data_IF_853925505706
#
_entry.id   IF_853925505706
#
_cell.length_a   1.000
_cell.length_b   1.000
_cell.length_c   1.000
_cell.angle_alpha   90.00
_cell.angle_beta   90.00
_cell.angle_gamma   90.00
#
_symmetry.space_group_name_H-M   'P 1'
#
loop_
_entity.id
_entity.type
_entity.pdbx_description
1 polymer ?
#
# COMPACT_ATOMS: atom_id res chain seq x y z
N UNK A 1 72.85 1.43 12.60
CA UNK A 1 72.15 0.97 13.90
C UNK A 1 71.29 2.13 13.44
N UNK A 2 70.02 1.54 13.59
CA UNK A 2 68.79 2.50 12.91
C UNK A 2 68.47 3.60 14.18
N UNK A 3 67.77 4.75 13.58
CA UNK A 3 67.03 5.43 14.48
C UNK A 3 65.33 5.76 13.77
N UNK A 4 64.89 4.72 14.31
CA UNK A 4 63.13 4.54 14.24
C UNK A 4 62.86 6.30 15.33
N UNK A 5 62.24 7.15 13.88
CA UNK A 5 61.23 8.11 14.46
C UNK A 5 60.05 7.76 13.93
N UNK A 6 59.24 7.68 15.25
CA UNK A 6 58.02 7.30 14.85
C UNK A 6 57.22 8.82 14.90
N UNK A 7 56.43 9.24 13.96
CA UNK A 7 55.58 10.38 13.96
C UNK A 7 54.19 10.18 14.38
N UNK A 8 53.69 11.44 14.77
CA UNK A 8 52.49 12.05 15.44
C UNK A 8 51.61 11.07 14.49
N UNK A 9 50.40 10.37 15.17
CA UNK A 9 49.10 10.40 14.41
C UNK A 9 48.66 10.68 15.67
N UNK A 10 47.86 11.59 15.57
CA UNK A 10 46.81 12.30 16.14
C UNK A 10 45.71 11.79 16.04
N UNK A 11 44.69 10.94 16.73
CA UNK A 11 43.52 10.50 16.91
C UNK A 11 42.64 11.45 16.96
N UNK A 12 41.28 11.48 16.41
CA UNK A 12 40.53 12.62 16.43
C UNK A 12 39.42 12.56 17.03
N UNK A 13 39.06 13.92 17.07
CA UNK A 13 38.49 14.90 18.18
C UNK A 13 37.32 13.89 19.41
N UNK A 14 37.22 13.70 19.88
CA UNK A 14 36.57 13.47 21.06
C UNK A 14 34.97 13.56 20.68
N UNK A 15 33.79 12.63 20.57
CA UNK A 15 32.63 12.52 20.12
C UNK A 15 31.75 13.87 21.40
N UNK A 16 31.28 15.00 20.67
CA UNK A 16 30.45 15.58 21.71
C UNK A 16 29.35 14.57 21.76
N UNK A 17 29.14 14.00 22.91
CA UNK A 17 28.36 13.52 23.85
C UNK A 17 27.70 14.74 24.31
N UNK A 18 26.33 15.19 23.99
CA UNK A 18 25.49 15.86 24.68
C UNK A 18 25.18 15.48 26.38
N UNK A 19 25.49 16.34 27.45
CA UNK A 19 25.72 16.61 28.85
C UNK A 19 24.14 15.56 29.39
N UNK A 20 23.11 15.92 28.43
CA UNK A 20 21.83 15.78 29.33
C UNK A 20 21.10 14.19 28.92
N UNK A 21 22.59 13.44 28.42
CA UNK A 21 21.95 11.87 28.42
C UNK A 21 22.29 11.08 29.55
N UNK A 22 20.90 10.69 30.53
CA UNK A 22 21.17 10.30 31.82
C UNK A 22 22.62 8.83 31.06
N UNK A 23 23.63 8.43 31.81
CA UNK A 23 24.11 6.89 31.43
C UNK A 23 22.98 6.08 30.73
N UNK A 24 23.53 5.99 29.51
CA UNK A 24 23.29 4.46 28.69
C UNK A 24 23.43 3.65 29.48
N UNK A 25 22.15 2.68 30.43
CA UNK A 25 22.76 1.47 31.59
C UNK A 25 23.98 0.91 30.83
N UNK A 26 24.43 0.34 31.58
CA UNK A 26 25.52 -0.36 31.53
C UNK A 26 25.33 -1.47 30.20
N UNK A 27 25.53 -2.06 29.26
CA UNK A 27 25.21 -2.50 28.05
C UNK A 27 25.31 -4.16 29.00
N UNK A 28 24.57 -4.54 28.95
CA UNK A 28 24.25 -5.66 30.46
C UNK A 28 24.88 -7.11 29.54
N UNK A 29 24.88 -6.86 28.58
CA UNK A 29 25.51 -8.40 27.77
C UNK A 29 26.20 -7.97 26.71
N UNK A 30 27.43 -7.42 26.35
CA UNK A 30 28.18 -6.80 25.54
C UNK A 30 28.99 -8.15 24.36
N UNK A 31 28.70 -9.45 24.92
CA UNK A 31 28.92 -10.33 24.09
C UNK A 31 27.61 -10.39 22.98
N UNK A 32 26.55 -10.19 23.34
CA UNK A 32 25.31 -10.66 22.42
C UNK A 32 25.40 -8.84 21.75
N UNK A 33 25.68 -7.73 21.94
CA UNK A 33 25.92 -7.12 21.10
C UNK A 33 26.92 -7.27 19.90
N UNK A 34 28.17 -8.05 20.28
CA UNK A 34 28.85 -8.06 19.70
C UNK A 34 28.74 -8.90 18.35
N UNK A 35 27.94 -10.22 19.08
CA UNK A 35 27.04 -11.27 18.64
C UNK A 35 26.34 -10.34 16.92
N UNK A 36 25.25 -9.53 17.56
CA UNK A 36 24.25 -9.04 16.90
C UNK A 36 24.81 -7.91 15.71
N UNK A 37 26.38 -6.95 16.59
CA UNK A 37 26.89 -5.91 16.06
C UNK A 37 27.66 -6.50 14.83
N UNK A 38 28.60 -6.99 15.11
CA UNK A 38 29.55 -7.57 14.33
C UNK A 38 29.47 -8.83 13.33
N UNK A 39 29.19 -9.98 14.07
CA UNK A 39 29.07 -11.06 13.32
C UNK A 39 27.67 -11.02 12.16
N UNK A 40 26.77 -10.39 13.01
CA UNK A 40 25.20 -10.60 12.55
C UNK A 40 25.25 -9.41 11.40
N UNK A 41 25.43 -8.01 11.40
CA UNK A 41 26.04 -7.25 10.25
C UNK A 41 26.74 -7.85 9.21
N UNK A 42 27.72 -8.53 9.29
CA UNK A 42 28.76 -8.58 8.25
C UNK A 42 28.15 -10.04 7.42
N UNK A 43 27.07 -11.25 7.75
CA UNK A 43 26.52 -11.64 7.26
C UNK A 43 24.97 -11.04 6.89
N UNK A 44 24.13 -9.86 7.37
CA UNK A 44 23.46 -9.31 6.77
C UNK A 44 23.82 -8.54 5.12
N UNK A 45 25.50 -7.82 5.48
CA UNK A 45 25.99 -7.06 4.19
C UNK A 45 26.04 -8.39 2.90
N UNK A 46 26.49 -9.73 3.48
CA UNK A 46 26.67 -10.58 2.39
C UNK A 46 25.57 -11.12 1.93
N UNK A 47 24.41 -11.07 2.60
CA UNK A 47 22.93 -11.42 2.08
C UNK A 47 22.55 -10.36 1.17
N UNK A 48 23.28 -8.93 1.44
CA UNK A 48 22.61 -8.03 0.56
C UNK A 48 23.19 -8.11 -0.45
N UNK A 49 24.52 -8.02 -0.61
CA UNK A 49 25.40 -8.59 -1.86
C UNK A 49 25.15 -9.68 -2.50
N UNK A 50 23.98 -10.83 -2.31
CA UNK A 50 23.86 -11.79 -2.94
C UNK A 50 22.54 -11.26 -3.38
N UNK A 51 21.84 -10.64 -2.62
CA UNK A 51 20.52 -9.96 -3.15
C UNK A 51 20.52 -9.23 -3.99
N UNK A 52 21.81 -8.28 -4.60
CA UNK A 52 21.96 -7.07 -5.37
C UNK A 52 22.82 -7.95 -6.54
N UNK A 53 23.25 -9.30 -6.37
CA UNK A 53 23.77 -9.89 -7.85
C UNK A 53 22.74 -10.48 -8.49
N UNK A 54 21.82 -11.25 -7.31
CA UNK A 54 20.51 -11.84 -7.91
C UNK A 54 20.04 -11.12 -8.70
N UNK A 55 19.67 -9.93 -8.15
CA UNK A 55 18.67 -8.83 -9.30
C UNK A 55 19.33 -8.30 -10.51
N UNK A 56 20.74 -8.03 -10.41
CA UNK A 56 21.01 -7.74 -11.76
C UNK A 56 21.27 -8.82 -12.76
N UNK A 57 21.11 -10.51 -12.28
CA UNK A 57 21.01 -11.16 -13.23
C UNK A 57 19.78 -11.20 -13.62
N UNK A 58 18.93 -11.00 -12.93
CA UNK A 58 17.32 -11.10 -13.86
C UNK A 58 17.47 -9.45 -14.40
N UNK A 59 18.34 -8.70 -14.53
CA UNK A 59 17.79 -7.62 -15.46
C UNK A 59 17.82 -8.44 -16.96
N UNK A 60 18.50 -8.61 -17.36
CA UNK A 60 18.45 -9.49 -19.25
C UNK A 60 17.74 -10.54 -19.23
N UNK A 61 17.04 -10.95 -17.89
CA UNK A 61 15.61 -11.92 -18.45
C UNK A 61 14.34 -10.77 -18.73
N UNK A 62 14.38 -9.74 -17.60
CA UNK A 62 13.07 -8.37 -17.31
C UNK A 62 13.75 -7.96 -19.38
N UNK A 63 14.78 -7.91 -19.56
CA UNK A 63 14.77 -7.05 -21.10
C UNK A 63 13.76 -7.82 -21.97
N UNK A 64 12.80 -7.24 -22.77
CA UNK A 64 11.30 -7.94 -23.58
C UNK A 64 10.57 -8.61 -23.42
N UNK A 65 10.42 -8.98 -22.00
CA UNK A 65 9.40 -9.65 -21.20
C UNK A 65 8.42 -8.67 -20.63
N UNK A 66 8.66 -7.39 -19.81
CA UNK A 66 7.97 -6.81 -19.71
C UNK A 66 7.76 -5.39 -20.79
N UNK A 67 6.08 -5.09 -20.72
CA UNK A 67 5.87 -4.52 -21.88
C UNK A 67 5.83 -3.05 -21.10
N UNK A 68 6.63 -1.79 -21.91
CA UNK A 68 6.63 -0.51 -20.89
C UNK A 68 5.57 0.94 -21.59
N UNK A 69 5.48 1.58 -21.10
CA UNK A 69 4.49 2.80 -21.30
C UNK A 69 4.95 3.93 -20.44
N UNK A 70 5.06 5.30 -20.77
CA UNK A 70 5.46 6.26 -20.39
C UNK A 70 3.91 7.17 -20.61
N UNK A 71 4.15 8.00 -19.11
CA UNK A 71 3.23 8.71 -18.67
C UNK A 71 3.95 9.91 -18.94
N UNK A 72 3.05 11.24 -19.38
CA UNK A 72 3.11 12.15 -19.10
C UNK A 72 3.29 13.63 -18.43
N UNK A 73 4.79 13.84 -17.36
CA UNK A 73 4.36 14.76 -16.49
C UNK A 73 3.57 15.69 -16.65
N UNK A 74 3.82 16.71 -17.59
CA UNK A 74 2.82 17.82 -18.06
C UNK A 74 1.58 17.61 -18.53
N UNK A 75 0.57 16.41 -18.51
CA UNK A 75 -0.44 16.62 -18.75
C UNK A 75 -1.28 17.43 -18.86
N UNK A 76 -1.85 18.27 -19.58
CA UNK A 76 -3.16 19.26 -19.56
C UNK A 76 -3.99 18.82 -19.09
N UNK A 77 -4.68 17.54 -19.01
CA UNK A 77 -5.66 16.96 -18.09
C UNK A 77 -5.76 16.78 -16.37
N UNK A 78 -4.58 16.98 -15.89
CA UNK A 78 -4.65 17.01 -14.68
C UNK A 78 -4.82 18.29 -13.83
N UNK A 79 -5.36 19.33 -14.22
CA UNK A 79 -6.04 20.40 -13.84
C UNK A 79 -7.00 20.28 -13.69
N UNK A 80 -8.00 19.70 -15.28
CA UNK A 80 -9.05 19.83 -15.07
C UNK A 80 -9.90 18.63 -14.61
N UNK A 81 -9.01 17.35 -14.88
CA UNK A 81 -9.78 16.08 -14.14
C UNK A 81 -10.27 15.74 -12.35
N UNK A 82 -11.26 15.89 -12.47
CA UNK A 82 -11.80 15.75 -11.21
C UNK A 82 -11.59 14.11 -10.62
N UNK A 83 -10.81 14.08 -9.71
CA UNK A 83 -10.38 12.41 -9.32
C UNK A 83 -11.20 12.66 -7.56
N UNK A 84 -11.32 11.26 -7.15
CA UNK A 84 -11.65 11.19 -5.89
C UNK A 84 -10.54 10.31 -5.21
N UNK A 85 -9.74 10.73 -4.15
CA UNK A 85 -8.85 9.62 -3.10
C UNK A 85 -9.49 9.46 -2.27
N UNK A 86 -9.38 8.20 -1.68
CA UNK A 86 -9.44 7.82 -0.49
C UNK A 86 -8.56 7.07 0.39
N UNK A 87 -8.78 7.07 1.60
CA UNK A 87 -7.49 6.14 2.54
C UNK A 87 -8.47 5.61 3.96
N UNK A 88 -8.09 4.60 4.35
CA UNK A 88 -8.49 4.30 5.98
C UNK A 88 -7.27 3.96 6.41
N UNK A 89 -7.49 4.53 7.81
CA UNK A 89 -6.29 4.15 8.78
C UNK A 89 -7.28 3.79 10.40
N UNK A 90 -5.90 3.14 11.05
CA UNK A 90 -6.86 2.22 12.13
C UNK A 90 -5.47 2.18 13.30
N UNK A 91 -5.74 1.98 14.38
CA UNK A 91 -5.19 2.02 15.63
C UNK A 91 -5.68 1.80 16.83
N UNK A 92 -6.61 0.53 17.19
CA UNK A 92 -7.09 0.10 17.91
C UNK A 92 -5.70 -0.08 19.30
N UNK A 93 -6.55 -0.08 20.53
CA UNK A 93 -5.92 -0.41 22.10
C UNK A 93 -6.24 -1.65 22.76
N UNK A 94 -5.05 -2.54 22.91
CA UNK A 94 -5.30 -3.75 23.55
C UNK A 94 -4.98 -3.60 24.79
N UNK A 95 -6.85 -3.96 25.48
CA UNK A 95 -6.64 -3.24 27.16
C UNK A 95 -6.51 -4.75 27.88
N UNK A 96 -6.34 -5.40 28.95
CA UNK A 96 -5.70 -6.59 29.40
C UNK A 96 -7.03 -7.51 29.46
N UNK A 97 -8.24 -6.96 29.37
CA UNK A 97 -9.59 -7.41 29.13
C UNK A 97 -10.43 -7.47 27.95
N UNK A 98 -10.05 -6.65 27.46
CA UNK A 98 -10.60 -6.95 25.98
C UNK A 98 -10.17 -5.69 24.89
N UNK A 99 -10.28 -5.69 23.93
CA UNK A 99 -9.67 -4.55 22.63
C UNK A 99 -10.75 -3.55 22.00
N UNK A 100 -10.52 -1.95 22.23
CA UNK A 100 -11.29 -1.35 21.49
C UNK A 100 -10.40 -0.65 20.36
N UNK A 101 -11.31 -1.54 19.22
CA UNK A 101 -10.84 -0.69 17.83
C UNK A 101 -10.82 1.09 17.62
N UNK A 102 -10.43 1.07 16.75
CA UNK A 102 -10.54 2.85 16.38
C UNK A 102 -9.74 2.64 14.99
N UNK A 103 -11.11 2.96 14.11
CA UNK A 103 -10.79 2.84 12.74
C UNK A 103 -11.40 3.34 11.88
N UNK A 104 -11.16 4.56 11.26
CA UNK A 104 -11.96 5.57 10.22
C UNK A 104 -11.31 5.29 8.66
N UNK A 105 -11.95 5.95 8.21
CA UNK A 105 -11.55 6.19 6.53
C UNK A 105 -12.06 7.57 6.45
N UNK A 106 -11.51 8.37 4.89
CA UNK A 106 -11.66 9.66 4.46
C UNK A 106 -11.76 9.69 2.66
N UNK A 107 -12.91 10.30 2.18
CA UNK A 107 -12.63 10.52 0.63
C UNK A 107 -12.95 12.43 0.85
N UNK A 108 -11.58 12.27 -0.26
CA UNK A 108 -11.11 14.10 -0.92
C UNK A 108 -11.74 13.63 -2.22
N UNK A 109 -12.22 14.60 -3.02
CA UNK A 109 -12.04 15.25 -4.05
C UNK A 109 -11.15 16.52 -4.50
N UNK A 110 -10.24 16.35 -5.47
CA UNK A 110 -9.43 16.84 -5.80
C UNK A 110 -9.27 17.24 -7.51
N UNK A 111 -8.59 18.20 -8.14
CA UNK A 111 -8.56 18.84 -9.59
C UNK A 111 -7.16 19.68 -9.28
N UNK A 112 -6.72 19.07 -10.06
CA UNK A 112 -4.85 18.98 -10.16
C UNK A 112 -4.22 18.67 -8.43
N UNK A 113 -3.84 19.82 -8.09
CA UNK A 113 -2.98 20.12 -6.50
C UNK A 113 -4.14 20.72 -5.78
N UNK A 114 -5.74 21.14 -6.11
CA UNK A 114 -6.44 21.67 -5.38
C UNK A 114 -7.63 20.96 -4.67
N UNK A 115 -8.31 20.54 -3.26
CA UNK A 115 -9.11 19.72 -2.77
C UNK A 115 -10.47 20.94 -3.48
N UNK A 116 -11.20 20.25 -3.43
CA UNK A 116 -12.81 20.90 -4.14
C UNK A 116 -13.80 19.97 -2.98
N UNK A 117 -14.00 20.99 -1.69
CA UNK A 117 -15.77 21.25 -1.25
C UNK A 117 -14.88 19.97 0.23
N UNK A 118 -15.94 19.59 1.32
CA UNK A 118 -15.49 19.23 2.35
C UNK A 118 -15.33 17.69 2.17
N UNK A 119 -14.12 17.41 2.82
CA UNK A 119 -13.68 15.66 2.84
C UNK A 119 -15.29 14.71 3.60
N UNK A 120 -15.19 13.62 2.82
CA UNK A 120 -16.33 12.62 3.69
C UNK A 120 -15.67 11.98 4.68
N UNK A 121 -16.28 11.87 5.90
CA UNK A 121 -15.40 11.29 6.84
C UNK A 121 -16.51 10.16 7.26
N UNK A 122 -16.13 8.77 7.68
CA UNK A 122 -16.87 7.61 8.01
C UNK A 122 -16.04 7.06 9.17
N UNK A 123 -16.72 7.22 10.13
CA UNK A 123 -15.92 6.54 11.84
C UNK A 123 -16.55 5.19 11.56
N UNK A 124 -15.57 4.32 12.03
CA UNK A 124 -16.10 3.03 13.03
C UNK A 124 -17.33 2.97 13.97
N UNK A 125 -17.55 2.23 14.19
CA UNK A 125 -18.68 1.59 15.64
C UNK A 125 -17.79 1.87 16.53
N UNK A 126 -17.89 2.39 17.69
CA UNK A 126 -17.51 2.54 19.03
C UNK A 126 -18.00 1.46 19.94
N UNK A 127 -16.57 0.11 20.02
CA UNK A 127 -17.21 -1.31 20.47
C UNK A 127 -16.33 -1.89 21.35
N UNK A 128 -16.06 -2.63 21.95
CA UNK A 128 -15.17 -3.36 22.58
C UNK A 128 -15.74 -5.07 22.45
N UNK A 129 -14.01 -4.89 21.75
CA UNK A 129 -13.82 -6.51 21.42
C UNK A 129 -13.41 -7.28 23.22
N UNK A 130 -14.54 -8.26 23.56
CA UNK A 130 -14.04 -9.12 24.55
C UNK A 130 -13.29 -10.65 24.72
N UNK A 131 -13.82 -11.28 23.34
CA UNK A 131 -13.85 -12.34 22.87
C UNK A 131 -12.92 -13.02 21.88
N UNK A 132 -12.67 -11.59 20.78
CA UNK A 132 -12.29 -11.49 19.47
C UNK A 132 -10.82 -11.84 19.25
N UNK A 133 -10.55 -12.86 19.06
CA UNK A 133 -9.29 -13.56 18.51
C UNK A 133 -8.21 -13.14 17.60
N UNK A 134 -8.69 -12.66 16.77
CA UNK A 134 -7.65 -11.56 15.85
C UNK A 134 -8.07 -10.15 15.27
N UNK A 135 -8.27 -9.40 17.16
CA UNK A 135 -8.56 -7.81 17.00
C UNK A 135 -8.36 -7.43 15.79
N UNK A 136 -6.81 -7.31 15.36
CA UNK A 136 -5.67 -6.55 14.84
C UNK A 136 -6.45 -6.66 12.92
N UNK A 137 -6.77 -7.86 12.78
CA UNK A 137 -6.72 -8.21 11.52
C UNK A 137 -8.42 -7.41 11.53
N UNK A 138 -9.38 -8.09 12.20
CA UNK A 138 -10.82 -7.72 12.46
C UNK A 138 -10.91 -6.24 12.24
N UNK A 139 -9.66 -5.51 12.80
CA UNK A 139 -10.20 -4.14 12.57
C UNK A 139 -9.56 -3.20 11.40
N UNK A 140 -8.83 -3.90 10.78
CA UNK A 140 -8.20 -4.07 9.34
C UNK A 140 -8.52 -4.19 8.08
N UNK A 141 -9.34 -5.34 8.39
CA UNK A 141 -11.14 -5.39 7.62
C UNK A 141 -12.00 -4.52 7.58
N UNK A 142 -12.55 -3.80 8.82
CA UNK A 142 -13.55 -3.16 8.83
C UNK A 142 -13.00 -1.72 8.83
N UNK A 143 -11.54 -1.40 9.23
CA UNK A 143 -11.29 -0.39 7.83
C UNK A 143 -10.99 0.06 6.26
N UNK A 144 -10.72 -1.22 6.01
CA UNK A 144 -10.88 -1.56 4.51
C UNK A 144 -12.51 -1.44 3.96
N UNK A 145 -13.42 -1.87 4.89
CA UNK A 145 -14.70 -2.04 4.76
C UNK A 145 -15.20 -0.50 4.38
N UNK A 146 -15.03 -0.06 5.43
CA UNK A 146 -15.29 1.74 5.52
C UNK A 146 -14.37 2.42 4.09
N UNK A 147 -13.17 2.04 3.74
CA UNK A 147 -12.36 2.66 2.63
C UNK A 147 -13.40 2.43 1.36
N UNK A 148 -14.00 1.43 1.49
CA UNK A 148 -14.71 1.09 0.00
C UNK A 148 -16.21 2.00 0.03
N UNK A 149 -16.54 1.94 1.15
CA UNK A 149 -17.55 2.36 1.26
C UNK A 149 -17.73 4.30 1.40
N UNK A 150 -16.55 5.11 1.81
CA UNK A 150 -16.44 6.37 1.40
C UNK A 150 -16.04 6.72 0.03
N UNK A 151 -14.96 5.75 -0.59
CA UNK A 151 -14.88 5.97 -2.15
C UNK A 151 -16.03 5.81 -2.68
N UNK A 152 -17.44 4.81 -2.42
CA UNK A 152 -18.75 4.75 -3.40
C UNK A 152 -19.81 5.95 -2.88
N UNK A 153 -19.47 6.61 -1.47
CA UNK A 153 -20.05 7.90 -1.34
C UNK A 153 -19.64 8.99 -2.07
N UNK A 154 -18.25 8.57 -2.29
CA UNK A 154 -17.13 10.37 -3.01
C UNK A 154 -18.08 9.78 -4.29
N UNK A 155 -17.30 9.04 -5.17
CA UNK A 155 -17.57 8.56 -6.47
C UNK A 155 -19.29 8.65 -6.71
N UNK A 156 -20.49 8.74 -5.57
CA UNK A 156 -21.54 9.07 -5.95
C UNK A 156 -21.93 10.64 -6.14
N UNK A 157 -20.93 11.40 -4.78
CA UNK A 157 -21.77 12.30 -4.48
C UNK A 157 -20.62 13.58 -5.46
N UNK A 158 -19.58 13.38 -5.91
CA UNK A 158 -18.61 13.93 -6.95
C UNK A 158 -18.73 14.29 -8.11
N UNK A 159 -19.00 12.45 -8.62
CA UNK A 159 -19.33 11.59 -9.74
C UNK A 159 -17.84 12.05 -10.69
N UNK A 160 -16.53 11.80 -10.05
CA UNK A 160 -15.13 12.08 -10.37
C UNK A 160 -14.79 10.83 -12.00
N UNK A 161 -14.14 11.10 -12.62
CA UNK A 161 -13.48 10.82 -13.84
C UNK A 161 -12.49 9.21 -13.32
N UNK A 162 -11.99 9.59 -12.45
CA UNK A 162 -10.81 8.80 -11.57
C UNK A 162 -11.38 8.34 -10.42
N UNK A 163 -10.97 7.16 -9.54
CA UNK A 163 -11.20 7.11 -7.92
C UNK A 163 -9.76 6.67 -7.70
N UNK A 164 -9.08 6.72 -6.82
CA UNK A 164 -7.94 6.22 -6.29
C UNK A 164 -7.80 5.72 -4.79
N UNK A 165 -7.88 4.91 -4.83
CA UNK A 165 -7.68 4.32 -3.14
C UNK A 165 -6.33 4.00 -2.46
N UNK A 166 -6.27 4.50 -1.87
CA UNK A 166 -4.52 4.45 -1.19
C UNK A 166 -4.41 2.86 -0.61
N UNK A 167 -3.93 2.08 -1.07
CA UNK A 167 -3.82 0.42 -0.67
C UNK A 167 -4.41 -0.21 -1.60
N UNK A 168 -4.73 -1.44 -1.94
CA UNK A 168 -5.34 -2.76 -2.99
C UNK A 168 -6.86 -2.38 -2.97
N UNK A 169 -6.94 -3.08 -3.89
CA UNK A 169 -8.75 -3.14 -4.29
C UNK A 169 -9.30 -4.06 -3.94
N UNK A 170 -8.16 -4.85 -4.40
CA UNK A 170 -8.58 -6.76 -3.58
C UNK A 170 -7.95 -6.29 -1.67
N UNK A 171 -8.85 -7.29 -0.97
CA UNK A 171 -8.78 -7.38 0.83
C UNK A 171 -7.13 -8.10 0.62
N UNK A 172 -6.69 -8.12 1.73
CA UNK A 172 -5.64 -8.61 1.62
C UNK A 172 -5.87 -10.40 2.18
N UNK A 173 -5.34 -11.11 1.46
CA UNK A 173 -5.81 -12.58 1.65
C UNK A 173 -5.34 -13.02 3.45
N UNK A 174 -4.86 -12.42 3.51
CA UNK A 174 -4.16 -13.03 5.28
C UNK A 174 -5.79 -12.33 6.27
N UNK A 175 -6.35 -11.47 5.50
CA UNK A 175 -7.80 -11.10 6.34
C UNK A 175 -9.30 -12.29 5.76
N UNK A 176 -8.69 -13.70 5.11
CA UNK A 176 -9.63 -14.70 4.49
C UNK A 176 -9.79 -15.22 6.31
N UNK A 177 -11.22 -15.47 6.61
CA UNK A 177 -11.48 -16.19 7.41
C UNK A 177 -10.91 -17.38 7.83
N UNK A 178 -10.70 -17.64 8.76
CA UNK A 178 -9.96 -19.12 9.41
C UNK A 178 -11.23 -19.76 9.65
N UNK A 179 -10.97 -21.57 9.51
CA UNK A 179 -12.00 -22.39 9.90
C UNK A 179 -12.67 -21.98 11.06
N UNK A 180 -11.94 -21.56 12.49
CA UNK A 180 -11.95 -21.07 13.84
C UNK A 180 -12.64 -19.97 14.13
N UNK A 181 -12.69 -18.77 12.30
CA UNK A 181 -12.88 -17.30 12.63
C UNK A 181 -14.54 -17.58 13.71
N UNK A 182 -14.78 -16.21 14.24
CA UNK A 182 -15.84 -15.84 14.85
C UNK A 182 -17.05 -15.81 13.92
N UNK A 183 -18.57 -15.87 13.97
CA UNK A 183 -19.47 -15.24 13.19
C UNK A 183 -19.33 -14.26 13.13
N UNK A 184 -19.46 -13.48 13.49
CA UNK A 184 -19.31 -11.76 13.46
C UNK A 184 -18.35 -11.37 12.00
N UNK A 185 -16.72 -11.73 12.56
CA UNK A 185 -15.47 -11.92 11.65
C UNK A 185 -15.92 -12.43 10.43
N UNK A 186 -16.48 -13.66 10.29
CA UNK A 186 -17.13 -14.21 8.86
C UNK A 186 -18.01 -12.84 8.18
N UNK A 187 -19.20 -12.38 9.03
CA UNK A 187 -20.08 -12.01 8.66
C UNK A 187 -19.53 -10.58 8.14
N UNK A 188 -18.49 -9.90 8.48
CA UNK A 188 -17.73 -8.46 8.65
C UNK A 188 -16.77 -8.91 7.38
N UNK A 189 -16.42 -9.71 7.40
CA UNK A 189 -15.56 -9.84 5.49
C UNK A 189 -16.21 -10.03 4.67
N UNK A 190 -17.60 -10.93 5.09
CA UNK A 190 -18.66 -11.03 3.63
C UNK A 190 -19.50 -8.82 3.36
N UNK A 191 -19.44 -8.65 4.52
CA UNK A 191 -19.99 -7.21 4.23
C UNK A 191 -18.61 -6.57 3.57
N UNK A 192 -17.41 -6.71 3.83
CA UNK A 192 -16.10 -6.03 3.30
C UNK A 192 -15.99 -6.35 1.73
N UNK A 193 -16.31 -7.48 1.46
CA UNK A 193 -16.33 -7.99 -0.14
C UNK A 193 -17.29 -7.22 -0.50
N UNK A 194 -18.34 -7.22 -0.16
CA UNK A 194 -19.91 -7.10 -0.84
C UNK A 194 -19.51 -5.31 -0.79
N UNK A 195 -19.00 -4.29 0.21
CA UNK A 195 -18.62 -3.19 -0.19
C UNK A 195 -18.23 -2.98 -1.36
N UNK A 196 -16.96 -3.59 -1.34
CA UNK A 196 -15.74 -3.44 -2.34
C UNK A 196 -16.07 -4.09 -3.79
N UNK A 197 -16.95 -4.94 -3.93
CA UNK A 197 -17.61 -5.07 -5.21
C UNK A 197 -18.85 -4.86 -5.54
N UNK A 198 -19.04 -3.79 -4.93
CA UNK A 198 -20.41 -2.87 -4.95
C UNK A 198 -19.92 -1.32 -5.45
N UNK A 199 -18.22 -0.84 -4.69
CA UNK A 199 -17.78 0.02 -5.32
C UNK A 199 -17.04 -0.39 -6.95
N UNK A 200 -16.83 -1.50 -7.11
CA UNK A 200 -16.27 -1.53 -8.37
C UNK A 200 -17.75 -1.58 -9.65
N UNK A 201 -18.19 -2.10 -9.03
CA UNK A 201 -19.57 -2.50 -9.76
C UNK A 201 -19.95 -0.98 -10.36
N UNK A 202 -21.07 -0.42 -9.24
CA UNK A 202 -21.25 1.12 -9.48
C UNK A 202 -20.35 1.94 -10.34
N UNK A 203 -19.27 2.19 -9.83
CA UNK A 203 -17.67 3.15 -10.74
C UNK A 203 -17.91 2.33 -12.21
N UNK A 204 -18.13 1.23 -12.61
CA UNK A 204 -18.23 0.66 -13.77
C UNK A 204 -19.40 1.25 -14.73
N UNK A 205 -20.34 1.07 -13.93
CA UNK A 205 -21.81 1.54 -14.39
C UNK A 205 -21.69 3.47 -14.86
N UNK A 206 -21.08 4.08 -13.94
CA UNK A 206 -21.26 5.08 -14.17
C UNK A 206 -19.77 5.59 -14.88
N UNK A 207 -19.05 4.78 -15.54
CA UNK A 207 -18.22 4.78 -16.41
C UNK A 207 -16.73 5.94 -15.56
N UNK A 208 -16.70 5.29 -14.30
CA UNK A 208 -15.55 5.95 -13.48
C UNK A 208 -14.64 5.35 -13.58
N UNK A 209 -13.11 5.82 -13.26
CA UNK A 209 -12.40 4.43 -13.41
C UNK A 209 -11.50 4.27 -12.17
N UNK A 210 -11.66 3.09 -11.74
CA UNK A 210 -10.97 2.56 -10.33
C UNK A 210 -9.94 1.97 -10.11
N UNK A 211 -8.88 2.86 -9.39
CA UNK A 211 -7.01 2.40 -9.29
C UNK A 211 -6.59 2.64 -7.53
N UNK A 212 -6.49 1.16 -7.03
CA UNK A 212 -5.31 0.93 -6.14
C UNK A 212 -3.97 1.52 -6.04
N UNK A 213 -3.52 2.34 -5.26
CA UNK A 213 -2.06 2.84 -5.47
C UNK A 213 -1.72 2.33 -4.19
N UNK A 214 -0.63 1.41 -4.52
CA UNK A 214 -0.26 0.83 -3.18
C UNK A 214 1.28 1.04 -3.08
N UNK A 215 1.96 1.66 -2.14
CA UNK A 215 3.17 2.61 -1.70
C UNK A 215 3.57 1.24 -1.10
N UNK A 216 3.70 0.24 -0.48
CA UNK A 216 4.76 -0.56 0.19
C UNK A 216 4.15 -1.64 -0.16
N UNK A 217 3.99 -2.36 -1.56
CA UNK A 217 4.10 -3.76 -1.93
C UNK A 217 5.35 -4.80 -1.67
N UNK A 218 4.62 -5.99 -0.73
CA UNK A 218 5.73 -7.54 -0.77
C UNK A 218 5.46 -8.18 -1.98
N UNK A 219 4.91 -8.20 -3.12
CA UNK A 219 4.49 -8.81 -3.84
C UNK A 219 5.65 -8.99 -4.62
N UNK A 220 5.54 -10.40 -4.77
CA UNK A 220 6.92 -11.40 -6.05
C UNK A 220 6.24 -11.88 -7.24
N UNK A 221 5.00 -11.34 -7.55
CA UNK A 221 4.39 -12.16 -8.86
C UNK A 221 5.10 -12.24 -9.69
N UNK A 222 5.46 -10.93 -10.67
CA UNK A 222 6.71 -11.18 -11.65
C UNK A 222 7.71 -11.86 -11.24
N UNK A 223 8.60 -11.27 -9.95
CA UNK A 223 10.33 -12.18 -9.83
C UNK A 223 9.90 -13.64 -9.51
N UNK A 224 8.63 -14.21 -9.36
CA UNK A 224 7.85 -15.80 -8.99
C UNK A 224 7.61 -16.34 -10.55
N UNK A 225 7.33 -15.63 -11.52
CA UNK A 225 7.54 -16.33 -13.09
C UNK A 225 8.85 -16.13 -13.88
N UNK A 226 9.67 -15.20 -13.24
CA UNK A 226 11.06 -15.06 -13.68
C UNK A 226 11.95 -15.81 -12.74
N UNK A 227 11.15 -17.27 -11.84
CA UNK A 227 11.98 -18.30 -11.50
C UNK A 227 12.63 -17.58 -10.30
N UNK A 228 12.48 -16.23 -9.38
CA UNK A 228 13.45 -15.56 -8.24
C UNK A 228 11.97 -15.17 -7.40
N UNK A 229 10.94 -16.02 -7.05
CA UNK A 229 10.14 -16.05 -5.72
C UNK A 229 10.82 -15.35 -4.27
N UNK A 230 11.79 -15.07 -4.22
CA UNK A 230 12.27 -14.73 -2.86
C UNK A 230 12.91 -13.65 -3.14
N UNK A 231 12.56 -12.49 -4.21
CA UNK A 231 12.58 -11.07 -5.15
C UNK A 231 11.48 -10.53 -4.67
N UNK A 232 11.47 -9.33 -4.42
CA UNK A 232 10.22 -8.76 -4.34
C UNK A 232 9.99 -7.67 -5.90
N UNK A 233 9.15 -7.63 -6.47
CA UNK A 233 8.85 -7.08 -7.98
C UNK A 233 9.40 -5.38 -7.64
N UNK A 234 8.95 -4.99 -6.86
CA UNK A 234 10.01 -3.76 -6.57
C UNK A 234 11.12 -3.20 -6.53
N UNK A 235 11.74 -4.12 -6.20
CA UNK A 235 13.37 -4.50 -6.31
C UNK A 235 13.81 -4.56 -7.19
N UNK A 236 13.15 -5.11 -8.33
CA UNK A 236 13.57 -5.55 -9.45
C UNK A 236 13.13 -4.37 -10.39
N UNK A 237 12.18 -4.44 -10.42
CA UNK A 237 11.56 -3.02 -11.34
C UNK A 237 12.03 -1.50 -10.99
N UNK A 238 12.76 -1.12 -9.83
CA UNK A 238 13.46 -0.25 -9.53
C UNK A 238 14.32 0.10 -10.45
N UNK A 239 15.17 -0.78 -11.18
CA UNK A 239 16.35 -1.01 -11.61
C UNK A 239 15.86 -0.60 -13.15
N UNK A 240 14.47 -1.21 -13.64
CA UNK A 240 13.79 -1.40 -15.11
C UNK A 240 13.17 -0.22 -15.11
N UNK A 241 12.18 0.51 -14.28
CA UNK A 241 11.52 1.36 -14.96
C UNK A 241 12.10 3.41 -14.70
N UNK A 242 12.60 3.83 -15.45
CA UNK A 242 12.23 5.19 -15.63
C UNK A 242 11.34 5.99 -15.12
N UNK A 243 11.37 7.01 -14.71
CA UNK A 243 10.61 8.20 -14.23
C UNK A 243 9.18 8.17 -15.10
N UNK A 244 7.96 7.99 -14.70
CA UNK A 244 6.94 8.10 -15.84
C UNK A 244 6.81 6.91 -15.98
N UNK A 245 7.24 6.09 -16.11
CA UNK A 245 7.42 4.71 -17.23
C UNK A 245 6.43 3.92 -16.17
N UNK A 246 5.66 2.84 -16.57
CA UNK A 246 4.66 1.94 -16.18
C UNK A 246 4.66 0.59 -16.84
N UNK A 247 4.46 -0.66 -16.42
CA UNK A 247 4.33 -2.01 -17.15
C UNK A 247 2.81 -1.74 -17.47
N UNK A 248 2.94 -2.95 -18.19
CA UNK A 248 1.79 -3.57 -18.87
C UNK A 248 0.64 -4.84 -18.12
N UNK A 249 0.09 -4.71 -17.51
CA UNK A 249 -0.64 -6.30 -16.72
C UNK A 249 -0.99 -6.85 -17.95
N UNK A 250 -0.66 -8.33 -17.89
CA UNK A 250 -0.99 -9.39 -19.21
C UNK A 250 -2.05 -10.08 -18.40
N UNK A 251 -1.71 -10.68 -17.51
CA UNK A 251 -2.83 -11.51 -16.63
C UNK A 251 -3.35 -11.19 -14.93
N UNK A 252 -4.70 -11.25 -14.89
CA UNK A 252 -5.33 -10.58 -14.03
C UNK A 252 -5.02 -11.59 -12.68
N UNK A 253 -4.55 -11.16 -11.44
CA UNK A 253 -4.60 -11.58 -9.81
C UNK A 253 -5.50 -13.08 -9.71
N UNK A 254 -4.51 -13.74 -9.53
CA UNK A 254 -5.04 -14.90 -8.85
C UNK A 254 -4.82 -15.47 -7.35
N UNK A 255 -5.78 -15.09 -6.97
CA UNK A 255 -5.82 -15.59 -5.18
C UNK A 255 -7.31 -15.40 -4.68
N UNK A 256 -7.49 -16.19 -3.38
CA UNK A 256 -9.01 -16.75 -2.94
C UNK A 256 -9.77 -15.64 -2.62
N UNK A 257 -9.36 -14.47 -2.45
CA UNK A 257 -10.48 -13.34 -2.39
C UNK A 257 -10.72 -12.79 -3.96
N UNK A 258 -10.24 -13.20 -4.56
CA UNK A 258 -10.40 -12.97 -5.88
C UNK A 258 -11.99 -13.93 -5.97
N UNK A 259 -11.95 -15.03 -5.91
CA UNK A 259 -13.13 -16.14 -5.74
C UNK A 259 -14.19 -15.68 -4.73
N UNK A 260 -14.20 -15.33 -3.55
CA UNK A 260 -14.81 -14.22 -2.80
C UNK A 260 -15.71 -13.27 -3.96
N UNK A 261 -14.70 -12.45 -4.33
CA UNK A 261 -15.78 -11.50 -5.17
C UNK A 261 -16.57 -11.87 -6.13
N UNK A 262 -16.14 -12.77 -6.89
CA UNK A 262 -16.58 -13.11 -7.82
C UNK A 262 -17.92 -13.91 -7.83
N UNK A 263 -18.06 -14.59 -6.26
CA UNK A 263 -18.95 -15.52 -5.56
C UNK A 263 -19.78 -14.43 -5.05
N UNK A 264 -19.65 -13.27 -4.86
CA UNK A 264 -20.45 -12.38 -4.14
C UNK A 264 -21.08 -11.55 -5.48
N UNK A 265 -20.80 -10.97 -6.10
CA UNK A 265 -21.04 -10.80 -7.87
C UNK A 265 -22.23 -11.52 -8.49
N UNK A 266 -21.73 -12.69 -8.22
CA UNK A 266 -22.69 -13.20 -9.05
C UNK A 266 -24.02 -14.02 -8.05
N UNK A 267 -23.78 -13.82 -6.90
CA UNK A 267 -25.42 -14.54 -5.60
C UNK A 267 -25.68 -13.18 -5.75
N UNK A 268 -25.43 -12.35 -5.39
CA UNK A 268 -26.15 -11.26 -4.28
C UNK A 268 -26.05 -9.79 -5.31
N UNK A 269 -25.23 -9.52 -6.71
CA UNK A 269 -25.60 -8.72 -7.66
C UNK A 269 -26.23 -9.29 -9.26
N UNK A 270 -26.04 -10.93 -9.01
CA UNK A 270 -26.69 -11.04 -10.08
C UNK A 270 -25.76 -11.27 -11.66
N UNK A 271 -24.49 -10.71 -11.14
CA UNK A 271 -23.48 -10.35 -12.88
C UNK A 271 -23.48 -11.91 -13.19
N UNK A 272 -23.14 -12.05 -15.12
CA UNK A 272 -23.00 -13.05 -15.32
C UNK A 272 -21.83 -12.57 -16.61
N UNK A 273 -21.23 -13.76 -16.40
CA UNK A 273 -20.46 -14.20 -17.66
C UNK A 273 -18.99 -12.99 -17.33
N UNK A 274 -19.38 -12.26 -18.32
CA UNK A 274 -18.16 -11.27 -18.86
C UNK A 274 -18.55 -10.41 -17.86
N UNK A 275 -19.59 -9.78 -16.92
CA UNK A 275 -19.59 -8.98 -16.39
C UNK A 275 -19.07 -8.83 -14.45
N UNK A 276 -19.43 -10.31 -14.63
CA UNK A 276 -18.11 -10.45 -13.04
C UNK A 276 -16.98 -10.49 -13.46
N UNK A 277 -15.73 -10.86 -14.77
CA UNK A 277 -14.78 -10.73 -15.02
C UNK A 277 -14.20 -9.40 -15.45
N UNK A 278 -15.30 -8.33 -15.74
CA UNK A 278 -14.80 -6.84 -16.07
C UNK A 278 -14.64 -6.29 -14.73
N UNK A 279 -15.62 -6.97 -13.88
CA UNK A 279 -15.53 -6.20 -12.53
C UNK A 279 -14.18 -6.85 -11.60
N UNK A 280 -14.33 -7.91 -11.82
CA UNK A 280 -13.41 -8.85 -10.50
C UNK A 280 -12.40 -9.16 -10.81
N UNK A 281 -11.76 -9.03 -12.07
CA UNK A 281 -11.04 -9.54 -12.71
C UNK A 281 -10.07 -8.58 -12.10
N UNK A 282 -9.09 -8.56 -11.30
CA UNK A 282 -8.10 -7.10 -11.15
C UNK A 282 -6.79 -7.42 -11.48
N UNK A 283 -5.90 -6.22 -11.69
CA UNK A 283 -4.83 -6.84 -12.62
C UNK A 283 -4.05 -5.71 -11.79
N UNK A 284 -2.66 -6.49 -11.64
CA UNK A 284 -1.64 -5.60 -10.68
C UNK A 284 -0.61 -4.95 -12.24
N UNK A 285 -0.34 -3.87 -12.15
CA UNK A 285 1.18 -3.26 -12.74
C UNK A 285 1.76 -2.77 -11.58
N UNK A 286 2.72 -1.58 -12.43
CA UNK A 286 3.94 -0.64 -11.89
C UNK A 286 4.05 0.48 -11.99
N UNK A 287 4.26 1.27 -11.55
CA UNK A 287 4.23 2.85 -12.27
C UNK A 287 5.82 3.53 -11.25
N UNK A 288 6.38 4.41 -12.25
CA UNK A 288 7.53 4.96 -11.09
C UNK A 288 7.59 6.73 -11.52
N UNK A 289 6.81 7.00 -10.38
CA UNK A 289 6.17 8.63 -10.58
C UNK A 289 7.25 9.82 -9.90
N UNK A 290 7.99 9.12 -8.89
CA UNK A 290 9.12 9.42 -8.44
C UNK A 290 10.53 9.23 -8.52
N UNK A 291 11.10 10.05 -7.59
CA UNK A 291 12.89 8.83 -7.73
C UNK A 291 12.49 7.71 -6.31
N UNK A 292 11.88 7.54 -5.75
CA UNK A 292 11.77 6.18 -4.94
C UNK A 292 11.58 5.24 -5.67
N UNK A 293 11.11 4.25 -5.03
CA UNK A 293 11.03 2.91 -5.84
C UNK A 293 9.34 2.77 -6.67
N UNK A 294 9.75 2.09 -7.23
CA UNK A 294 7.88 2.27 -7.99
C UNK A 294 6.91 1.58 -7.19
N UNK A 295 5.87 2.55 -7.47
CA UNK A 295 4.57 1.56 -7.10
C UNK A 295 4.10 1.20 -7.57
N UNK A 296 2.76 0.08 -7.00
CA UNK A 296 1.96 -1.11 -7.43
C UNK A 296 0.61 -0.54 -7.85
N UNK A 297 0.21 -0.74 -8.92
CA UNK A 297 -1.20 0.04 -9.27
C UNK A 297 -2.60 -1.52 -9.39
N UNK A 298 -3.50 -1.25 -8.53
CA UNK A 298 -4.53 -2.55 -8.97
C UNK A 298 -5.89 -2.00 -9.86
N UNK A 299 -5.91 -2.69 -10.73
CA UNK A 299 -6.94 -2.20 -11.64
C UNK A 299 -7.50 -3.10 -12.13
N UNK A 300 -9.17 -2.59 -12.06
CA UNK A 300 -10.45 -3.67 -12.69
C UNK A 300 -10.14 -3.91 -14.45
N UNK A 301 -10.39 -5.10 -14.47
CA UNK A 301 -10.29 -5.05 -16.12
C UNK A 301 -10.73 -4.44 -17.04
N UNK A 302 -12.35 -3.52 -16.56
CA UNK A 302 -12.96 -2.45 -17.28
C UNK A 302 -11.89 -1.23 -17.64
N UNK A 303 -10.77 -0.86 -16.98
CA UNK A 303 -10.43 0.20 -16.49
C UNK A 303 -8.73 0.45 -17.76
N UNK A 304 -8.23 -1.05 -17.95
CA UNK A 304 -7.20 -1.43 -18.71
C UNK A 304 -6.76 -0.31 -19.92
N UNK A 305 -8.30 -0.49 -20.53
CA UNK A 305 -7.99 0.34 -21.97
C UNK A 305 -7.71 1.88 -21.61
N UNK A 306 -8.32 2.32 -20.06
CA UNK A 306 -7.46 3.58 -20.08
C UNK A 306 -6.91 3.89 -18.86
N UNK A 307 -5.92 2.37 -18.46
CA UNK A 307 -4.93 2.85 -17.81
C UNK A 307 -3.58 3.98 -18.44
N UNK A 308 -3.15 4.49 -19.48
CA UNK A 308 -2.76 5.73 -19.61
C UNK A 308 -3.44 7.19 -19.18
N UNK A 309 -4.41 7.01 -18.81
CA UNK A 309 -4.92 7.93 -18.33
C UNK A 309 -5.00 8.23 -17.01
N UNK A 310 -5.13 6.91 -16.11
CA UNK A 310 -4.97 6.86 -14.55
C UNK A 310 -3.13 6.94 -14.54
N UNK A 311 -2.18 6.23 -15.18
CA UNK A 311 -0.72 7.10 -15.54
C UNK A 311 -0.17 7.85 -15.29
N UNK A 312 -0.78 8.81 -16.23
CA UNK A 312 -0.70 10.64 -16.53
C UNK A 312 -1.11 10.93 -15.59
N UNK A 313 -2.39 10.94 -14.74
CA UNK A 313 -2.88 11.60 -13.92
C UNK A 313 -2.13 11.28 -12.73
N UNK A 314 -1.84 10.52 -12.24
CA UNK A 314 -0.73 10.16 -11.12
C UNK A 314 0.57 10.26 -11.16
N UNK A 315 1.10 10.26 -12.37
CA UNK A 315 2.55 10.87 -12.92
C UNK A 315 2.21 12.48 -12.51
N UNK A 316 1.54 13.19 -13.18
CA UNK A 316 1.15 14.76 -13.52
C UNK A 316 1.12 15.60 -12.17
N UNK A 317 0.43 14.69 -11.29
CA UNK A 317 0.20 14.87 -9.95
C UNK A 317 1.39 14.73 -8.50
N UNK A 318 1.93 13.64 -9.22
CA UNK A 318 2.64 13.23 -7.38
C UNK A 318 3.64 14.63 -7.50
N UNK A 319 4.24 14.49 -6.34
CA UNK A 319 5.13 15.30 -5.30
C UNK A 319 6.65 14.43 -5.49
N UNK A 320 7.48 15.19 -5.01
CA UNK A 320 9.22 14.34 -5.01
C UNK A 320 9.37 13.52 -4.53
N UNK A 321 8.33 12.78 -3.78
CA UNK A 321 8.04 11.52 -2.69
C UNK A 321 7.54 10.58 -4.03
N UNK A 322 6.52 11.03 -4.97
CA UNK A 322 6.34 9.83 -5.84
C UNK A 322 4.73 10.12 -5.84
N UNK A 323 4.23 10.92 -4.41
CA UNK A 323 3.18 10.22 -3.94
C UNK A 323 1.59 11.18 -4.98
N UNK A 324 0.66 11.02 -5.51
CA UNK A 324 -0.32 11.53 -5.92
C UNK A 324 -1.00 12.66 -4.98
N UNK A 325 -1.33 13.90 -5.26
CA UNK A 325 -1.59 15.06 -4.45
C UNK A 325 -2.47 14.44 -3.69
N UNK A 326 -3.90 14.01 -4.28
CA UNK A 326 -4.84 13.68 -3.99
C UNK A 326 -5.09 12.40 -3.19
N UNK A 327 -3.88 11.50 -3.01
CA UNK A 327 -3.84 10.25 -2.49
C UNK A 327 -2.57 10.94 -0.97
N UNK A 328 -1.59 11.59 -0.82
CA UNK A 328 -1.38 12.32 0.18
C UNK A 328 -2.32 13.11 1.15
N UNK A 329 -2.91 13.55 0.48
CA UNK A 329 -4.36 14.40 1.37
C UNK A 329 -5.62 13.70 2.18
N UNK A 330 -5.60 12.90 1.26
CA UNK A 330 -6.44 11.79 2.14
C UNK A 330 -5.30 10.70 3.24
N UNK A 331 -4.11 10.27 3.02
CA UNK A 331 -2.99 10.03 4.11
C UNK A 331 -3.33 10.52 4.82
N UNK A 332 -3.05 12.24 5.04
CA UNK A 332 -2.94 13.02 6.13
C UNK A 332 -4.28 13.24 6.67
N UNK A 333 -5.36 13.25 6.28
CA UNK A 333 -6.82 13.23 7.05
C UNK A 333 -6.95 11.91 7.88
N UNK A 334 -6.65 10.82 7.31
CA UNK A 334 -6.91 9.78 7.92
C UNK A 334 -5.88 9.07 8.94
N UNK A 335 -5.06 9.97 9.58
CA UNK A 335 -3.94 9.87 10.22
C UNK A 335 -4.64 9.05 11.87
N UNK A 336 -4.97 8.68 12.20
CA UNK A 336 -5.03 8.17 13.45
C UNK A 336 -3.97 8.12 14.85
N UNK A 337 -3.29 9.04 14.82
CA UNK A 337 -2.04 9.44 15.96
C UNK A 337 -2.89 8.95 17.47
N UNK A 338 -1.72 8.35 17.99
CA UNK A 338 -1.74 8.13 19.55
C UNK A 338 -2.58 9.54 20.24
N UNK A 339 -2.06 10.06 19.90
CA UNK A 339 -2.38 11.34 20.77
C UNK A 339 -3.88 11.94 20.51
N UNK A 340 -4.32 11.37 19.33
CA UNK A 340 -6.06 11.81 19.50
C UNK A 340 -7.07 10.24 20.10
N UNK A 341 -6.17 8.75 20.35
CA UNK A 341 -6.49 8.28 21.11
C UNK A 341 -6.47 7.83 22.81
N UNK A 342 -7.51 8.88 23.44
CA UNK A 342 -7.83 8.90 24.69
C UNK A 342 -7.67 7.26 24.92
N UNK A 343 -8.35 6.18 24.22
CA UNK A 343 -8.67 4.92 24.79
C UNK A 343 -7.35 4.59 25.73
N UNK A 344 -6.17 4.64 25.19
CA UNK A 344 -4.63 4.26 25.92
C UNK A 344 -4.68 4.98 27.03
N UNK A 345 -5.06 6.34 27.27
CA UNK A 345 -5.09 6.75 28.55
C UNK A 345 -6.22 5.95 29.88
N UNK A 346 -6.78 5.05 29.46
CA UNK A 346 -7.75 4.31 30.15
C UNK A 346 -7.18 3.34 31.15
#
# INVERSE_FOLDING_TARGET
MEPEREGRRERLPEQLFSTFSKPEPEMLHPELYGQLIDRGTDVILEHLKRYSEDRRRLLDKVKGRIKLEQASEKWDGAEKLLTVASDAGNNGADLRSAFAPLYAAVAVAARGWRLVGEPICLAGEPEVWVDEFATSERESLLAAKLQFEVSLKGARKWRPRVVVMDGTLLLNFSLLPAAEATEDYKRDFKEAVGSAVKLLHECKEAKVLVVGFVKRTRANSLCGKLGAPHLRDTALLDLVLERGQYTLPEEPMENPVVDRYRRFAKEELGLKGEEVKEVCDIYSCYIRTGYQTPYRLEVPRYCLDRLGLVANLLYATSEEDGIPFCVYEADKLTKITAAISNVRTL
#
